data_IF_581302262800
#
_entry.id   IF_581302262800
#
_cell.length_a   1.000
_cell.length_b   1.000
_cell.length_c   1.000
_cell.angle_alpha   90.00
_cell.angle_beta   90.00
_cell.angle_gamma   90.00
#
_symmetry.space_group_name_H-M   'P 1'
#
loop_
_entity.id
_entity.type
_entity.pdbx_description
1 polymer ?
#
# COMPACT_ATOMS: atom_id res chain seq x y z
N UNK A 1 -25.33 -36.10 -38.08
CA UNK A 1 -24.11 -36.03 -37.79
C UNK A 1 -23.25 -35.10 -38.45
N UNK A 2 -22.30 -34.33 -37.20
CA UNK A 2 -21.66 -33.14 -38.06
C UNK A 2 -20.43 -33.18 -36.93
N UNK A 3 -19.65 -33.72 -37.45
CA UNK A 3 -17.71 -33.89 -37.01
C UNK A 3 -16.83 -32.87 -37.25
N UNK A 4 -17.34 -31.63 -36.80
CA UNK A 4 -16.19 -30.82 -37.42
C UNK A 4 -16.19 -29.39 -36.87
N UNK A 5 -16.94 -29.33 -35.59
CA UNK A 5 -16.44 -27.97 -35.08
C UNK A 5 -15.90 -28.24 -33.60
N UNK A 6 -16.15 -29.48 -33.46
CA UNK A 6 -15.08 -29.35 -31.63
C UNK A 6 -13.51 -29.73 -31.58
N UNK A 7 -12.99 -29.72 -33.13
CA UNK A 7 -11.42 -29.81 -32.86
C UNK A 7 -10.54 -28.46 -33.34
N UNK A 8 -11.77 -27.23 -33.67
CA UNK A 8 -10.95 -25.86 -33.33
C UNK A 8 -10.50 -25.28 -32.10
N UNK A 9 -11.63 -25.70 -31.35
CA UNK A 9 -11.80 -25.49 -30.38
C UNK A 9 -10.68 -25.50 -28.81
N UNK A 10 -10.45 -26.58 -28.67
CA UNK A 10 -9.37 -27.57 -28.19
C UNK A 10 -8.08 -27.15 -28.36
N UNK A 11 -7.78 -26.85 -30.00
CA UNK A 11 -6.25 -26.27 -30.45
C UNK A 11 -5.81 -24.93 -29.86
N UNK A 12 -7.45 -24.06 -29.78
CA UNK A 12 -7.06 -22.68 -29.23
C UNK A 12 -6.63 -22.64 -27.64
N UNK A 13 -7.64 -23.81 -27.22
CA UNK A 13 -6.83 -23.77 -25.39
C UNK A 13 -5.17 -24.60 -25.06
N UNK A 14 -4.66 -25.17 -25.59
CA UNK A 14 -3.40 -25.58 -25.64
C UNK A 14 -2.12 -24.73 -26.39
N UNK A 15 -2.78 -23.61 -26.87
CA UNK A 15 -1.90 -22.28 -27.52
C UNK A 15 -2.00 -21.55 -25.90
N UNK A 16 -2.98 -21.32 -24.76
CA UNK A 16 -2.59 -20.40 -23.68
C UNK A 16 -2.21 -21.34 -22.86
N UNK A 17 -1.62 -22.36 -22.63
CA UNK A 17 -1.08 -22.68 -21.27
C UNK A 17 0.54 -21.99 -21.51
N UNK A 18 1.02 -22.16 -22.86
CA UNK A 18 2.75 -21.78 -23.22
C UNK A 18 2.79 -20.44 -22.64
N UNK A 19 1.91 -19.25 -22.60
CA UNK A 19 1.63 -18.09 -22.52
C UNK A 19 2.04 -17.69 -20.59
N UNK A 20 2.84 -18.70 -20.03
CA UNK A 20 2.88 -18.60 -18.30
C UNK A 20 3.81 -19.13 -18.22
N UNK A 21 5.12 -18.42 -19.02
CA UNK A 21 6.26 -18.65 -18.83
C UNK A 21 6.24 -17.52 -18.16
N UNK A 22 6.88 -17.26 -16.63
CA UNK A 22 7.70 -16.54 -16.17
C UNK A 22 7.67 -14.90 -16.27
N UNK A 23 6.33 -14.42 -15.60
CA UNK A 23 7.08 -12.98 -14.98
C UNK A 23 7.70 -13.01 -14.14
N UNK A 24 9.24 -12.22 -14.04
CA UNK A 24 9.85 -12.23 -13.04
C UNK A 24 9.34 -11.33 -12.36
N UNK A 25 8.42 -12.15 -10.72
CA UNK A 25 8.22 -11.03 -9.84
C UNK A 25 9.08 -10.26 -9.18
N UNK A 26 8.85 -9.01 -9.22
CA UNK A 26 9.63 -7.88 -8.49
C UNK A 26 10.93 -7.95 -8.44
N UNK A 27 12.13 -7.62 -9.11
CA UNK A 27 13.31 -7.57 -8.29
C UNK A 27 13.19 -6.12 -8.73
N UNK A 28 14.38 -5.12 -7.86
CA UNK A 28 13.76 -3.92 -7.82
C UNK A 28 15.17 -3.44 -8.67
N UNK A 29 14.65 -1.90 -9.59
CA UNK A 29 15.25 -2.00 -10.30
C UNK A 29 16.43 -0.89 -9.52
N UNK A 30 17.63 -1.30 -9.22
CA UNK A 30 18.37 -0.61 -8.17
C UNK A 30 19.66 -1.45 -7.90
N UNK A 31 19.62 -2.55 -8.24
CA UNK A 31 21.05 -3.34 -8.32
C UNK A 31 21.80 -3.71 -9.91
N UNK A 32 21.37 -3.58 -10.64
CA UNK A 32 22.28 -3.75 -12.08
C UNK A 32 23.71 -2.92 -11.80
N UNK A 33 23.67 -1.60 -11.49
CA UNK A 33 25.58 -1.09 -11.99
C UNK A 33 26.14 -1.79 -10.99
N UNK A 34 25.82 -2.02 -9.98
CA UNK A 34 26.79 -2.83 -9.07
C UNK A 34 27.14 -4.19 -9.15
N UNK A 35 25.99 -5.02 -9.85
CA UNK A 35 26.41 -6.20 -10.43
C UNK A 35 27.02 -6.23 -11.56
N UNK A 36 26.90 -5.48 -12.38
CA UNK A 36 27.69 -5.66 -13.91
C UNK A 36 29.19 -4.87 -13.15
N UNK A 37 29.55 -4.30 -12.35
CA UNK A 37 30.79 -3.74 -12.08
C UNK A 37 31.75 -5.01 -11.07
N UNK A 38 30.68 -5.85 -10.48
CA UNK A 38 31.19 -6.82 -9.50
C UNK A 38 31.42 -8.45 -10.69
N UNK A 39 30.59 -8.14 -11.66
CA UNK A 39 30.34 -9.12 -12.72
C UNK A 39 31.82 -9.47 -13.54
N UNK A 40 32.14 -8.14 -13.87
CA UNK A 40 33.28 -7.55 -14.88
C UNK A 40 34.91 -7.89 -14.07
N UNK A 41 35.13 -7.69 -12.65
CA UNK A 41 35.93 -7.85 -11.78
C UNK A 41 35.99 -9.79 -11.38
N UNK A 42 34.87 -10.48 -11.28
CA UNK A 42 34.56 -11.88 -11.17
C UNK A 42 34.82 -13.00 -12.66
N UNK A 43 35.28 -12.34 -14.15
CA UNK A 43 35.08 -12.68 -14.92
C UNK A 43 36.26 -13.85 -14.96
N UNK A 44 37.31 -13.61 -14.95
CA UNK A 44 38.42 -14.57 -14.56
C UNK A 44 37.84 -16.41 -14.10
N UNK A 45 37.04 -15.98 -13.69
CA UNK A 45 36.47 -17.28 -12.31
C UNK A 45 35.40 -18.21 -13.13
N UNK A 46 34.89 -19.31 -13.25
CA UNK A 46 33.80 -19.96 -13.66
C UNK A 46 33.25 -20.39 -12.87
N UNK A 47 32.67 -21.06 -13.03
CA UNK A 47 31.13 -21.62 -12.57
C UNK A 47 30.75 -21.25 -11.09
N UNK A 48 31.00 -22.29 -10.20
CA UNK A 48 30.57 -21.76 -8.88
C UNK A 48 31.16 -20.75 -7.78
N UNK A 49 32.68 -20.33 -8.71
CA UNK A 49 33.93 -19.72 -7.77
C UNK A 49 33.13 -18.23 -8.44
N UNK A 50 33.01 -18.25 -9.61
CA UNK A 50 32.52 -17.01 -9.75
C UNK A 50 31.06 -16.26 -9.20
N UNK A 51 30.53 -17.32 -8.82
CA UNK A 51 28.61 -17.18 -8.31
C UNK A 51 29.62 -16.29 -6.88
N UNK A 52 30.20 -17.40 -6.32
CA UNK A 52 30.47 -16.63 -4.63
C UNK A 52 31.16 -15.37 -4.71
N UNK A 53 32.39 -14.76 -5.79
CA UNK A 53 33.23 -13.74 -5.95
C UNK A 53 32.33 -12.72 -6.40
N UNK A 54 31.25 -12.60 -7.22
CA UNK A 54 30.31 -11.90 -6.94
C UNK A 54 29.20 -11.34 -5.90
N UNK A 55 28.91 -12.91 -5.36
CA UNK A 55 28.32 -12.22 -4.16
C UNK A 55 29.03 -11.63 -3.16
N UNK A 56 30.49 -11.68 -2.78
CA UNK A 56 31.07 -10.90 -1.77
C UNK A 56 30.95 -10.20 -2.37
N UNK A 57 31.58 -9.54 -3.42
CA UNK A 57 31.85 -8.70 -4.43
C UNK A 57 30.60 -7.49 -3.75
N UNK A 58 29.30 -7.66 -4.30
CA UNK A 58 28.18 -6.74 -4.18
C UNK A 58 27.78 -6.62 -2.83
N UNK A 59 28.20 -7.60 -1.64
CA UNK A 59 28.08 -7.43 -0.05
C UNK A 59 28.90 -7.05 0.53
N UNK A 60 30.26 -6.46 0.24
CA UNK A 60 31.37 -6.17 0.25
C UNK A 60 30.62 -4.62 -0.30
N UNK A 61 30.90 -4.10 -1.46
CA UNK A 61 30.16 -2.68 -1.92
C UNK A 61 28.89 -1.97 -1.72
N UNK A 62 27.74 -3.21 -1.20
CA UNK A 62 27.09 -2.88 -0.39
C UNK A 62 26.94 -1.93 1.24
N UNK A 63 27.95 -2.54 1.97
CA UNK A 63 28.82 -2.64 2.99
C UNK A 63 29.19 -0.97 2.95
N UNK A 64 29.79 -1.09 2.13
CA UNK A 64 30.97 0.19 1.83
C UNK A 64 30.29 1.18 1.15
N UNK A 65 29.29 1.24 0.70
CA UNK A 65 28.36 2.13 0.22
C UNK A 65 28.33 3.26 1.30
N UNK A 66 27.90 4.93 0.81
CA UNK A 66 27.72 5.63 2.23
C UNK A 66 26.23 5.06 2.37
N UNK A 67 25.74 4.81 3.23
CA UNK A 67 24.80 4.00 4.26
C UNK A 67 23.79 5.55 4.02
N UNK A 68 22.73 5.03 3.36
CA UNK A 68 21.37 6.26 2.57
C UNK A 68 21.12 6.70 3.65
N UNK A 69 20.99 7.92 4.17
CA UNK A 69 20.88 8.86 5.17
C UNK A 69 19.18 7.77 5.40
N UNK A 70 19.37 7.26 6.69
CA UNK A 70 18.07 7.01 7.25
C UNK A 70 16.82 7.76 6.99
N UNK A 71 15.68 6.92 6.43
CA UNK A 71 14.47 7.90 6.13
C UNK A 71 13.54 8.94 7.37
N UNK A 72 14.56 8.31 8.35
CA UNK A 72 14.19 9.32 9.77
C UNK A 72 14.57 10.36 9.66
N UNK A 73 16.55 10.20 9.40
CA UNK A 73 17.48 11.56 9.50
C UNK A 73 17.35 12.46 8.26
N UNK A 74 16.82 11.80 7.08
CA UNK A 74 15.44 12.76 6.03
C UNK A 74 14.57 13.71 6.73
N UNK A 75 13.64 13.33 7.12
CA UNK A 75 12.46 13.58 7.87
C UNK A 75 13.06 14.79 9.07
N UNK A 76 14.12 14.29 9.64
CA UNK A 76 14.39 15.42 11.16
C UNK A 76 15.14 16.48 10.12
N UNK A 77 16.00 16.25 9.35
CA UNK A 77 16.27 17.63 8.81
C UNK A 77 15.21 18.61 7.89
N UNK A 78 14.21 17.75 6.95
CA UNK A 78 13.42 18.61 6.73
C UNK A 78 12.69 19.29 7.38
N UNK A 79 12.16 18.68 8.81
CA UNK A 79 11.55 19.08 9.96
C UNK A 79 12.43 20.45 10.63
N UNK A 80 13.51 20.20 10.90
CA UNK A 80 14.20 21.54 11.24
C UNK A 80 14.09 22.65 10.07
N UNK A 81 14.25 22.40 9.31
CA UNK A 81 14.77 23.39 7.56
C UNK A 81 12.95 23.93 8.04
N UNK A 82 12.26 23.62 7.75
CA UNK A 82 10.72 23.92 8.04
C UNK A 82 10.43 24.57 9.25
N UNK A 83 10.74 24.22 10.25
CA UNK A 83 10.75 25.03 11.75
C UNK A 83 11.73 26.15 11.83
N UNK A 84 12.61 26.13 11.24
CA UNK A 84 13.94 26.96 11.47
C UNK A 84 13.59 28.42 11.57
N UNK A 85 12.20 29.18 11.39
CA UNK A 85 11.88 30.24 11.83
C UNK A 85 11.27 30.37 13.19
N UNK A 86 11.47 29.25 13.89
CA UNK A 86 11.27 29.08 15.27
C UNK A 86 11.82 29.23 16.56
N UNK A 87 11.74 29.60 17.91
CA UNK A 87 13.29 28.98 18.20
C UNK A 87 12.91 28.72 19.92
N UNK A 88 13.36 28.28 20.55
CA UNK A 88 13.08 27.76 22.08
C UNK A 88 12.05 26.40 21.93
N UNK A 89 11.22 26.75 23.42
CA UNK A 89 9.98 25.34 23.26
C UNK A 89 9.09 25.11 21.94
N UNK A 90 9.10 26.61 21.01
CA UNK A 90 8.42 26.40 20.20
C UNK A 90 8.51 25.45 18.48
N UNK A 91 10.06 25.56 18.54
CA UNK A 91 11.16 25.65 18.09
C UNK A 91 10.55 23.75 17.80
N UNK A 92 10.75 23.42 19.26
CA UNK A 92 10.26 21.69 19.44
C UNK A 92 9.06 21.48 19.42
N UNK A 93 8.16 22.18 19.95
CA UNK A 93 6.45 22.10 19.02
C UNK A 93 6.61 21.84 17.91
N UNK A 94 7.00 22.70 16.62
CA UNK A 94 7.20 22.88 15.46
C UNK A 94 7.62 21.82 15.19
N UNK A 95 8.78 21.02 15.22
CA UNK A 95 9.02 19.62 15.09
C UNK A 95 8.52 18.15 15.02
N UNK A 96 8.28 18.29 16.74
CA UNK A 96 6.98 17.17 16.66
C UNK A 96 5.86 17.31 16.30
N UNK A 97 5.42 18.46 15.40
CA UNK A 97 4.19 17.92 14.67
C UNK A 97 4.15 17.94 13.23
N UNK A 98 5.43 18.14 12.57
CA UNK A 98 6.07 18.35 11.75
C UNK A 98 6.40 16.90 11.56
N UNK A 99 7.01 16.24 12.53
CA UNK A 99 6.95 14.92 12.01
C UNK A 99 6.49 13.51 12.29
N UNK A 100 4.85 13.99 13.01
CA UNK A 100 3.78 13.20 13.53
C UNK A 100 3.07 13.23 11.94
N UNK A 101 3.04 14.55 11.49
CA UNK A 101 2.67 14.55 9.81
C UNK A 101 3.35 13.69 8.76
N UNK A 102 4.90 13.39 8.93
CA UNK A 102 5.21 12.99 8.03
C UNK A 102 5.70 11.79 8.24
N UNK A 103 4.52 10.71 9.20
CA UNK A 103 5.05 9.63 9.95
C UNK A 103 4.17 8.52 8.27
N UNK A 104 5.34 8.22 7.92
CA UNK A 104 4.36 7.38 6.52
C UNK A 104 3.00 6.55 7.52
N UNK A 105 2.38 6.44 6.17
CA UNK A 105 1.35 5.33 6.92
C UNK A 105 1.72 4.19 7.07
N UNK A 106 1.88 3.24 8.58
CA UNK A 106 2.26 1.83 8.45
C UNK A 106 1.72 1.03 7.23
N UNK A 107 2.17 0.23 6.61
CA UNK A 107 1.94 -0.55 5.47
C UNK A 107 1.04 -1.37 6.45
N UNK A 108 -0.27 -1.63 6.52
CA UNK A 108 -0.86 -2.61 7.40
C UNK A 108 -2.16 -1.88 8.71
N UNK A 109 -1.83 -0.42 8.19
CA UNK A 109 -3.51 0.01 8.53
C UNK A 109 -3.89 0.30 7.36
N UNK A 110 -4.42 -0.52 6.98
CA UNK A 110 -5.82 0.03 6.30
C UNK A 110 -6.75 1.11 6.96
N UNK A 111 -6.74 2.05 6.88
CA UNK A 111 -7.93 3.27 7.75
C UNK A 111 -8.85 2.66 6.62
N UNK A 112 -9.86 1.07 7.41
CA UNK A 112 -11.37 1.01 7.18
C UNK A 112 -11.43 2.70 7.58
N UNK A 113 -11.70 3.31 6.09
CA UNK A 113 -12.87 4.17 6.09
C UNK A 113 -14.40 3.37 6.25
N UNK A 114 -14.40 3.42 7.45
CA UNK A 114 -16.12 3.37 7.80
C UNK A 114 -16.69 4.14 7.25
N UNK A 115 -17.42 4.20 6.30
CA UNK A 115 -18.71 4.76 5.67
C UNK A 115 -19.49 4.12 6.18
N UNK A 116 -19.47 5.31 7.64
CA UNK A 116 -21.06 5.18 8.54
C UNK A 116 -21.85 5.31 7.43
N UNK A 117 -22.59 4.58 6.68
CA UNK A 117 -23.37 5.02 6.07
C UNK A 117 -25.01 5.15 6.92
N UNK A 118 -25.06 6.19 6.94
CA UNK A 118 -26.76 6.14 7.34
C UNK A 118 -27.29 5.80 7.30
N UNK A 119 -28.02 4.49 8.60
CA UNK A 119 -28.89 3.87 8.01
C UNK A 119 -30.59 3.84 7.02
N UNK A 120 -30.46 5.17 7.23
CA UNK A 120 -31.42 5.88 6.63
C UNK A 120 -31.03 6.41 5.22
N UNK A 121 -29.79 6.59 4.97
CA UNK A 121 -29.16 6.85 3.49
C UNK A 121 -29.17 5.66 3.12
N UNK A 122 -29.18 4.84 3.91
CA UNK A 122 -29.29 3.51 2.81
C UNK A 122 -30.53 3.27 2.35
N UNK A 123 -31.61 3.36 2.83
CA UNK A 123 -32.90 3.13 2.91
C UNK A 123 -33.82 4.32 2.15
N UNK A 124 -33.08 5.47 2.20
CA UNK A 124 -33.87 6.65 1.69
C UNK A 124 -32.87 7.33 0.59
N UNK A 125 -31.83 6.49 0.24
CA UNK A 125 -30.92 7.33 -1.24
C UNK A 125 -31.49 6.96 -2.69
N UNK A 126 -32.59 5.97 -2.52
CA UNK A 126 -33.29 5.66 -3.92
C UNK A 126 -33.99 6.63 -4.15
N UNK A 127 -34.33 7.62 -3.43
CA UNK A 127 -35.73 8.59 -3.76
C UNK A 127 -34.37 10.04 -3.89
N UNK A 128 -35.28 11.11 -4.80
CA UNK A 128 -34.38 11.85 -5.43
C UNK A 128 -35.51 13.56 -4.34
N UNK A 129 -34.68 14.68 -4.56
CA UNK A 129 -35.48 15.87 -4.46
C UNK A 129 -36.35 15.39 -2.66
N UNK A 130 -37.43 16.40 -3.09
CA UNK A 130 -38.30 16.50 -1.58
C UNK A 130 -38.66 15.19 -1.05
N UNK A 131 -39.18 13.62 -1.84
CA UNK A 131 -39.20 12.59 -1.47
C UNK A 131 -38.26 12.27 -0.64
N UNK A 132 -36.82 12.58 -0.84
CA UNK A 132 -35.66 11.91 -0.17
C UNK A 132 -35.91 13.06 1.29
N UNK A 133 -36.23 13.93 1.39
CA UNK A 133 -35.94 14.95 2.45
C UNK A 133 -37.08 14.55 3.32
N UNK A 134 -37.78 14.46 3.00
CA UNK A 134 -39.17 13.62 3.58
C UNK A 134 -39.00 12.26 4.42
N UNK A 135 -38.20 11.04 3.29
CA UNK A 135 -38.07 9.91 3.61
C UNK A 135 -37.11 9.81 5.10
N UNK A 136 -35.72 11.05 5.41
CA UNK A 136 -35.02 10.91 5.83
C UNK A 136 -35.36 11.38 7.18
N UNK A 137 -36.11 12.63 6.90
CA UNK A 137 -36.84 13.43 8.43
C UNK A 137 -37.86 11.85 8.81
N UNK A 138 -38.72 11.02 8.10
CA UNK A 138 -39.46 10.09 8.88
C UNK A 138 -38.42 9.38 9.49
N UNK A 139 -37.62 8.85 8.68
CA UNK A 139 -36.82 7.58 9.12
C UNK A 139 -35.77 8.13 10.39
N UNK A 140 -35.02 9.33 10.50
CA UNK A 140 -34.43 9.35 11.78
C UNK A 140 -35.52 9.87 12.72
N UNK A 141 -36.80 10.05 12.82
CA UNK A 141 -37.43 10.45 13.72
C UNK A 141 -37.69 8.96 14.29
N UNK A 142 -37.88 7.90 13.34
CA UNK A 142 -38.95 6.52 13.76
C UNK A 142 -37.40 6.18 14.90
N UNK A 143 -35.96 5.93 14.24
CA UNK A 143 -34.91 5.58 14.66
C UNK A 143 -34.68 6.33 16.11
N UNK A 144 -34.67 7.76 16.08
CA UNK A 144 -34.34 7.89 17.48
C UNK A 144 -35.48 7.38 18.97
N UNK A 145 -36.31 6.46 18.73
CA UNK A 145 -37.28 5.95 19.40
C UNK A 145 -36.59 4.33 19.88
N UNK A 146 -36.02 3.68 18.84
CA UNK A 146 -35.40 2.22 18.94
C UNK A 146 -34.84 2.05 19.57
N UNK A 147 -33.90 3.05 19.51
CA UNK A 147 -32.45 3.11 20.61
C UNK A 147 -32.63 3.15 22.30
N UNK A 148 -33.86 3.38 22.69
CA UNK A 148 -34.35 3.92 23.95
C UNK A 148 -35.11 2.76 24.29
N UNK A 149 -35.59 2.07 23.69
CA UNK A 149 -36.46 0.51 24.12
C UNK A 149 -35.29 -0.27 24.33
N UNK A 150 -34.24 -0.57 23.03
CA UNK A 150 -33.50 -1.63 23.90
C UNK A 150 -32.32 -1.93 24.80
N UNK A 151 -32.13 -0.53 24.98
CA UNK A 151 -31.85 -0.08 26.71
C UNK A 151 -32.32 -0.07 28.16
N UNK A 152 -33.49 -1.08 28.26
CA UNK A 152 -34.64 -0.93 28.54
C UNK A 152 -34.86 -2.80 28.70
N UNK A 153 -34.89 -3.12 27.74
CA UNK A 153 -35.63 -5.05 27.80
C UNK A 153 -34.33 -5.54 28.27
N UNK A 154 -32.58 -5.27 28.38
CA UNK A 154 -31.98 -6.09 29.01
C UNK A 154 -31.40 -6.09 30.42
N UNK A 155 -32.23 -5.89 31.42
CA UNK A 155 -32.58 -5.62 32.58
C UNK A 155 -33.83 -6.48 32.47
N UNK A 156 -33.20 -8.10 32.83
CA UNK A 156 -33.92 -9.45 33.47
C UNK A 156 -33.35 -10.69 33.40
#
# INVERSE_FOLDING_TARGET
MMPGRTMRILFLLVLISFAVADAPAGSQTGDSPIYDECASLCSSLTGKERVECIRMCVNSKRRSSPRVESDVKKRMSECEDICSAYTGVEKIKCIRICLDRNKPARPGREEIIKDTEDPCESRCGVLSGSLKDKCMLKCRREHKFEYQDQSKSKKK
#
